data_IF_556031616741
#
_entry.id   IF_556031616741
#
_cell.length_a   1.000
_cell.length_b   1.000
_cell.length_c   1.000
_cell.angle_alpha   90.00
_cell.angle_beta   90.00
_cell.angle_gamma   90.00
#
_symmetry.space_group_name_H-M   'P 1'
#
loop_
_entity.id
_entity.type
_entity.pdbx_description
1 polymer ?
#
# COMPACT_ATOMS: atom_id res chain seq x y z
N UNK A 1 25.07 17.30 -4.15
CA UNK A 1 24.35 18.44 -4.89
C UNK A 1 22.91 17.82 -4.33
N UNK A 2 21.82 18.15 -3.45
CA UNK A 2 20.79 17.13 -3.57
C UNK A 2 19.88 18.10 -4.75
N UNK A 3 19.17 17.32 -5.90
CA UNK A 3 18.44 18.24 -6.51
C UNK A 3 16.99 17.68 -5.83
N UNK A 4 16.61 19.06 -5.50
CA UNK A 4 15.37 19.01 -4.74
C UNK A 4 13.76 19.66 -5.92
N UNK A 5 13.55 18.38 -6.70
CA UNK A 5 12.45 18.47 -7.77
C UNK A 5 11.21 19.26 -7.23
N UNK A 6 10.63 20.19 -7.44
CA UNK A 6 9.66 20.48 -7.55
C UNK A 6 8.36 20.50 -8.12
N UNK A 7 7.53 19.68 -8.13
CA UNK A 7 6.15 19.39 -8.52
C UNK A 7 5.56 20.46 -8.89
N UNK A 8 5.22 21.06 -10.07
CA UNK A 8 4.42 21.83 -10.57
C UNK A 8 3.37 21.48 -11.00
N UNK A 9 1.43 21.65 -10.32
CA UNK A 9 0.86 21.25 -11.23
C UNK A 9 0.50 21.98 -12.59
N UNK A 10 0.51 21.22 -13.67
CA UNK A 10 -0.01 21.78 -14.81
C UNK A 10 -0.91 21.35 -15.09
N UNK A 11 -2.29 22.26 -15.46
CA UNK A 11 -3.15 21.73 -16.01
C UNK A 11 -4.69 22.39 -14.75
N UNK A 12 -5.42 23.12 -14.22
CA UNK A 12 -6.59 23.67 -14.43
C UNK A 12 -7.46 22.75 -13.51
N UNK A 13 -6.68 22.07 -12.71
CA UNK A 13 -7.75 21.53 -11.25
C UNK A 13 -8.89 22.59 -10.41
N UNK A 14 -9.92 22.92 -10.64
CA UNK A 14 -10.94 23.65 -9.91
C UNK A 14 -10.23 23.93 -8.49
N UNK A 15 -10.02 25.23 -8.39
CA UNK A 15 -10.14 25.27 -6.81
C UNK A 15 -10.56 24.74 -6.08
N UNK A 16 -10.94 23.80 -5.61
CA UNK A 16 -11.68 23.24 -4.28
C UNK A 16 -11.35 24.35 -3.31
N UNK A 17 -12.55 25.24 -2.76
CA UNK A 17 -12.19 26.32 -2.02
C UNK A 17 -11.23 25.75 -0.53
N UNK A 18 -10.83 25.80 -0.19
CA UNK A 18 -9.46 25.29 0.91
C UNK A 18 -10.31 25.44 2.07
N UNK A 19 -11.09 24.37 2.48
CA UNK A 19 -11.80 23.86 3.66
C UNK A 19 -10.72 24.23 4.23
N UNK A 20 -10.19 25.11 5.57
CA UNK A 20 -9.76 24.75 6.70
C UNK A 20 -10.63 23.53 7.73
N UNK A 21 -10.30 22.90 8.20
CA UNK A 21 -10.80 22.08 8.89
C UNK A 21 -10.60 22.76 10.57
N UNK A 22 -11.74 23.08 11.57
CA UNK A 22 -11.61 23.42 12.76
C UNK A 22 -11.03 22.17 13.19
N UNK A 23 -10.05 21.83 13.89
CA UNK A 23 -9.50 20.63 15.03
C UNK A 23 -9.95 20.75 16.54
N UNK A 24 -10.68 21.72 16.33
CA UNK A 24 -11.25 22.03 17.80
C UNK A 24 -12.28 21.40 17.64
N UNK A 25 -13.36 22.10 16.94
CA UNK A 25 -14.61 20.79 16.77
C UNK A 25 -14.63 19.67 16.25
N UNK A 26 -13.73 19.61 15.18
CA UNK A 26 -13.37 18.36 14.81
C UNK A 26 -13.38 17.15 16.11
N UNK A 27 -12.06 17.40 17.21
CA UNK A 27 -11.71 17.13 18.25
C UNK A 27 -13.18 16.37 19.09
N UNK A 28 -14.09 17.34 19.11
CA UNK A 28 -15.33 17.71 20.13
C UNK A 28 -16.51 16.72 19.29
N UNK A 29 -15.94 16.51 17.98
CA UNK A 29 -17.23 15.40 17.26
C UNK A 29 -16.55 14.05 17.21
N UNK A 30 -15.39 13.79 17.13
CA UNK A 30 -14.81 12.44 16.88
C UNK A 30 -14.34 11.48 18.66
N UNK A 31 -13.78 12.62 19.27
CA UNK A 31 -13.44 11.68 21.10
C UNK A 31 -14.82 11.27 21.52
N UNK A 32 -15.91 11.07 21.08
CA UNK A 32 -17.28 10.41 21.88
C UNK A 32 -17.24 9.68 21.55
N UNK A 33 -17.43 9.36 19.76
CA UNK A 33 -17.39 7.62 19.30
C UNK A 33 -15.76 7.31 19.07
N UNK A 34 -15.24 7.57 19.51
CA UNK A 34 -13.67 6.90 19.25
C UNK A 34 -13.51 5.98 21.07
N UNK A 35 -14.32 6.80 22.00
CA UNK A 35 -14.53 6.05 23.45
C UNK A 35 -15.25 5.35 23.18
N UNK A 36 -16.33 5.38 22.65
CA UNK A 36 -17.77 4.56 22.65
C UNK A 36 -17.15 3.32 21.97
N UNK A 37 -16.08 3.09 21.14
CA UNK A 37 -15.35 2.20 20.89
C UNK A 37 -14.58 1.00 21.72
N UNK A 38 -14.25 1.57 22.76
CA UNK A 38 -14.10 1.13 23.72
C UNK A 38 -14.89 0.94 24.73
N UNK A 39 -15.70 1.61 25.40
CA UNK A 39 -16.83 1.22 25.86
C UNK A 39 -18.00 0.29 25.98
N UNK A 40 -18.52 -0.09 24.18
CA UNK A 40 -19.41 -0.68 23.70
C UNK A 40 -19.11 -1.63 22.74
N UNK A 41 -17.76 -1.33 21.87
CA UNK A 41 -16.89 -2.72 20.97
C UNK A 41 -15.79 -3.30 21.44
N UNK A 42 -15.60 -2.64 22.52
CA UNK A 42 -14.63 -3.81 23.01
C UNK A 42 -13.24 -3.87 22.72
N UNK A 43 -12.95 -2.69 22.45
CA UNK A 43 -11.37 -2.20 21.65
C UNK A 43 -10.47 -2.41 22.89
N UNK A 44 -9.68 -2.92 22.29
CA UNK A 44 -8.27 -3.08 23.23
C UNK A 44 -7.70 -2.11 23.45
N UNK A 45 -7.60 -1.76 22.00
CA UNK A 45 -6.05 -0.10 21.83
C UNK A 45 -6.29 0.13 20.28
N UNK A 46 -6.58 1.73 20.38
CA UNK A 46 -6.79 1.90 19.11
C UNK A 46 -5.97 3.66 19.09
N UNK A 47 -5.77 4.07 17.66
CA UNK A 47 -5.08 5.10 18.11
C UNK A 47 -5.80 5.57 16.54
N UNK A 48 -6.13 7.12 16.17
CA UNK A 48 -7.06 7.61 15.17
C UNK A 48 -5.89 9.30 15.30
N UNK A 49 -5.59 9.60 13.71
CA UNK A 49 -5.02 10.73 13.53
C UNK A 49 -5.48 11.00 12.53
N UNK A 50 -5.34 12.40 12.01
CA UNK A 50 -6.29 13.33 10.98
C UNK A 50 -5.26 14.28 10.75
N UNK A 51 -5.03 14.45 9.04
CA UNK A 51 -3.83 15.30 8.48
C UNK A 51 -4.55 16.62 7.78
N UNK A 52 -4.05 17.77 7.72
CA UNK A 52 -4.55 18.24 6.58
C UNK A 52 -3.05 19.37 6.24
N UNK A 53 -2.95 19.44 5.34
CA UNK A 53 -2.14 20.58 4.54
C UNK A 53 -0.69 19.90 5.13
N UNK A 54 -0.65 18.72 5.60
CA UNK A 54 0.63 18.40 5.88
C UNK A 54 1.42 18.17 7.62
N UNK A 55 -0.15 19.40 8.16
CA UNK A 55 -0.28 19.10 9.60
C UNK A 55 -0.99 18.05 10.37
N UNK A 56 -0.85 17.90 11.57
CA UNK A 56 -2.19 16.92 12.12
C UNK A 56 -2.55 18.17 12.91
N UNK A 57 -4.32 17.60 12.63
CA UNK A 57 -5.13 18.82 13.22
C UNK A 57 -5.95 17.70 13.91
N UNK A 58 -5.79 16.46 14.44
CA UNK A 58 -6.05 15.24 15.49
C UNK A 58 -5.02 14.56 15.59
N UNK A 59 -4.98 13.98 17.11
CA UNK A 59 -4.64 13.08 17.12
C UNK A 59 -4.67 12.45 18.79
N UNK A 60 -5.03 10.84 18.78
CA UNK A 60 -6.37 10.44 19.82
C UNK A 60 -5.45 8.88 19.87
N UNK A 61 -5.12 8.65 21.09
CA UNK A 61 -5.10 7.60 21.23
C UNK A 61 -5.16 7.16 22.42
N UNK A 62 -5.71 5.95 22.94
CA UNK A 62 -6.35 5.20 23.96
C UNK A 62 -6.23 3.36 24.66
N UNK A 63 -6.70 2.85 24.94
CA UNK A 63 -6.51 1.48 25.40
C UNK A 63 -4.85 1.14 26.23
N UNK A 64 -5.19 -0.45 25.73
CA UNK A 64 -3.84 -0.87 26.23
C UNK A 64 -3.34 -1.69 24.44
N UNK A 65 -1.94 -1.72 24.83
CA UNK A 65 -1.38 -2.42 23.72
C UNK A 65 -0.79 -4.03 23.91
N UNK A 66 -1.79 -4.68 24.87
CA UNK A 66 -1.17 -5.86 25.40
C UNK A 66 -2.88 -6.57 26.05
N UNK A 67 -2.73 -8.05 25.67
CA UNK A 67 -4.16 -8.46 26.19
C UNK A 67 -4.66 -8.53 27.36
N UNK A 68 -3.44 -8.41 28.18
CA UNK A 68 -3.45 -8.15 29.91
C UNK A 68 -3.64 -7.04 30.51
N UNK A 69 -3.97 -6.02 29.70
CA UNK A 69 -4.36 -4.65 29.65
C UNK A 69 -3.39 -3.84 30.33
N UNK A 70 -2.18 -4.42 31.13
CA UNK A 70 -0.72 -3.97 31.92
C UNK A 70 -0.28 -2.68 31.00
N UNK A 71 0.32 -2.63 30.10
CA UNK A 71 0.62 -1.50 29.28
C UNK A 71 -0.47 -0.60 28.90
N UNK A 72 -0.53 0.68 28.87
CA UNK A 72 -1.27 1.31 27.95
C UNK A 72 -0.47 1.54 26.47
N UNK A 73 -1.87 1.89 25.67
CA UNK A 73 -1.51 2.17 24.36
C UNK A 73 -1.10 3.81 24.54
N UNK A 74 0.32 4.07 23.73
CA UNK A 74 0.95 5.33 23.64
C UNK A 74 0.97 6.22 21.95
N UNK A 75 1.47 7.13 21.85
CA UNK A 75 1.39 7.68 20.26
C UNK A 75 2.61 7.13 19.70
N UNK A 76 3.80 6.20 20.29
CA UNK A 76 4.44 5.23 19.71
C UNK A 76 4.77 3.72 19.80
N UNK A 77 3.23 3.34 20.35
CA UNK A 77 2.58 2.13 19.88
C UNK A 77 2.59 1.55 18.47
N UNK A 78 3.16 0.57 18.10
CA UNK A 78 3.33 -0.03 16.95
C UNK A 78 2.70 -1.30 16.48
N UNK A 79 1.78 -0.98 15.60
CA UNK A 79 0.86 -2.22 15.09
C UNK A 79 1.24 -2.66 14.06
N UNK A 80 0.77 -3.88 13.54
CA UNK A 80 0.56 -4.86 12.34
C UNK A 80 -0.83 -3.78 11.62
N UNK A 81 -0.19 -3.08 10.22
CA UNK A 81 -1.72 -2.44 9.66
C UNK A 81 -1.95 -3.39 7.93
N UNK A 82 -1.23 -4.32 8.21
CA UNK A 82 -2.00 -5.58 7.41
C UNK A 82 -1.67 -4.60 5.82
N UNK A 83 -2.86 -4.98 5.48
CA UNK A 83 -2.85 -4.59 3.53
C UNK A 83 -3.08 -3.27 3.99
N UNK A 84 -3.46 -2.26 4.95
CA UNK A 84 -2.65 -0.89 4.34
C UNK A 84 -1.62 -0.32 4.27
N UNK A 85 -0.54 -1.46 4.16
CA UNK A 85 0.55 -1.81 3.51
C UNK A 85 1.01 -1.24 2.00
N UNK A 86 -0.22 -1.98 1.55
CA UNK A 86 -0.32 -1.86 0.01
C UNK A 86 -0.34 -0.71 -0.31
N UNK A 87 -0.95 0.38 0.02
CA UNK A 87 -1.21 1.42 -0.34
C UNK A 87 0.25 2.54 -0.33
N UNK A 88 1.05 2.50 1.09
CA UNK A 88 2.58 2.67 0.67
C UNK A 88 3.05 2.33 -0.11
N UNK A 89 3.30 1.13 -0.37
CA UNK A 89 4.09 -0.24 -1.48
C UNK A 89 4.02 0.24 -2.59
N UNK A 90 2.47 0.54 -2.84
CA UNK A 90 2.20 0.84 -4.70
C UNK A 90 2.65 2.40 -4.64
N UNK A 91 2.81 3.42 -3.67
CA UNK A 91 3.05 4.58 -3.92
C UNK A 91 4.59 4.89 -4.56
N UNK A 92 5.30 3.92 -3.44
CA UNK A 92 7.08 3.54 -3.71
C UNK A 92 7.07 3.60 -4.83
N UNK A 93 6.03 2.41 -5.74
CA UNK A 93 6.29 1.42 -7.11
C UNK A 93 5.91 2.85 -8.14
N UNK A 94 4.57 3.47 -7.39
CA UNK A 94 4.39 4.79 -8.64
C UNK A 94 5.06 5.87 -8.60
N UNK A 95 6.03 5.98 -7.57
CA UNK A 95 7.11 6.87 -7.16
C UNK A 95 8.34 6.46 -8.55
N UNK A 96 9.01 5.33 -8.10
CA UNK A 96 9.64 4.57 -8.75
C UNK A 96 9.34 4.63 -10.41
N UNK A 97 8.12 4.63 -11.23
CA UNK A 97 8.02 4.72 -12.45
C UNK A 97 8.05 6.17 -12.82
N UNK A 98 7.75 7.35 -12.14
CA UNK A 98 7.90 8.29 -12.42
C UNK A 98 9.45 8.66 -12.72
N UNK A 99 9.96 8.35 -11.70
CA UNK A 99 11.45 8.93 -12.05
C UNK A 99 12.22 8.30 -13.19
N UNK A 100 11.73 7.17 -13.43
CA UNK A 100 12.03 6.25 -14.56
C UNK A 100 11.52 6.61 -15.74
N UNK A 101 10.53 7.49 -15.85
CA UNK A 101 9.57 7.78 -16.88
C UNK A 101 8.28 6.83 -17.37
N UNK A 102 8.38 5.72 -16.83
CA UNK A 102 7.61 4.76 -17.14
C UNK A 102 5.97 4.96 -17.29
N UNK A 103 5.51 4.47 -18.40
CA UNK A 103 3.98 4.42 -18.46
C UNK A 103 3.46 3.58 -17.47
N UNK A 104 2.26 3.67 -16.86
CA UNK A 104 1.92 2.54 -16.77
C UNK A 104 0.60 1.34 -17.48
N UNK A 105 0.93 1.82 -18.66
CA UNK A 105 0.47 0.89 -19.53
C UNK A 105 1.49 -0.01 -20.44
N UNK A 106 2.88 0.05 -20.10
CA UNK A 106 4.13 -0.92 -20.18
C UNK A 106 3.72 -2.13 -19.49
N UNK A 107 4.24 -3.27 -20.26
CA UNK A 107 4.11 -4.55 -19.94
C UNK A 107 4.80 -4.25 -18.52
N UNK A 108 4.61 -5.22 -17.73
CA UNK A 108 5.62 -6.31 -16.57
C UNK A 108 6.72 -6.31 -17.30
N UNK A 109 6.79 -7.36 -18.34
CA UNK A 109 7.41 -8.09 -18.63
C UNK A 109 9.07 -7.33 -19.87
N UNK A 110 8.46 -6.33 -19.63
CA UNK A 110 9.61 -5.33 -19.96
C UNK A 110 10.77 -4.98 -18.99
N UNK A 111 10.23 -4.94 -18.42
CA UNK A 111 11.24 -4.99 -16.47
C UNK A 111 11.53 -6.66 -15.54
N UNK A 112 10.79 -7.25 -15.68
CA UNK A 112 10.62 -8.41 -15.11
C UNK A 112 10.76 -9.71 -16.14
N UNK A 113 11.37 -9.97 -17.23
CA UNK A 113 11.35 -10.79 -18.34
C UNK A 113 10.86 -12.34 -18.17
N UNK A 114 11.20 -12.92 -16.64
CA UNK A 114 11.02 -13.94 -16.42
C UNK A 114 9.46 -14.12 -15.78
N UNK A 115 8.79 -12.99 -15.80
CA UNK A 115 7.40 -12.89 -15.94
C UNK A 115 6.17 -13.39 -16.86
N UNK A 116 7.01 -13.26 -17.64
CA UNK A 116 6.25 -13.44 -19.23
C UNK A 116 5.99 -14.57 -19.58
N UNK A 117 6.23 -15.43 -18.64
CA UNK A 117 6.30 -16.79 -18.72
C UNK A 117 5.05 -17.47 -18.38
N UNK A 118 3.44 -18.55 -19.14
CA UNK A 118 2.13 -18.73 -18.51
C UNK A 118 1.69 -17.93 -19.47
N UNK A 119 1.66 -16.68 -20.23
CA UNK A 119 0.84 -16.11 -20.93
C UNK A 119 0.85 -14.54 -19.94
N UNK A 120 1.93 -14.65 -19.34
CA UNK A 120 1.77 -13.30 -18.80
C UNK A 120 2.63 -12.12 -19.43
N UNK A 121 2.77 -11.80 -20.57
CA UNK A 121 3.28 -11.29 -21.43
C UNK A 121 2.94 -9.56 -21.70
N UNK A 122 1.80 -10.19 -21.83
CA UNK A 122 0.75 -8.71 -22.01
C UNK A 122 0.35 -8.36 -20.76
N UNK A 123 0.48 -8.52 -19.37
CA UNK A 123 0.81 -8.08 -18.50
C UNK A 123 0.86 -6.59 -18.07
N UNK A 124 -0.11 -5.37 -18.07
CA UNK A 124 0.38 -3.89 -18.00
C UNK A 124 0.59 -3.86 -16.10
N UNK A 125 1.14 -2.72 -16.10
CA UNK A 125 1.50 -2.36 -14.99
C UNK A 125 0.76 -2.05 -14.29
N UNK A 126 -0.65 -1.30 -14.86
CA UNK A 126 -1.78 -1.12 -14.26
C UNK A 126 -2.61 -2.14 -14.17
N UNK A 127 -2.69 -3.26 -14.88
CA UNK A 127 -3.45 -4.72 -14.04
C UNK A 127 -3.04 -4.79 -13.38
N UNK A 128 -1.56 -5.10 -12.93
CA UNK A 128 -0.85 -5.32 -11.97
C UNK A 128 -1.67 -4.48 -10.42
N UNK A 129 -1.34 -3.54 -10.83
CA UNK A 129 -2.01 -2.63 -9.66
C UNK A 129 -2.85 -2.57 -9.22
N UNK A 130 -3.76 -3.13 -10.12
CA UNK A 130 -5.54 -2.98 -9.94
C UNK A 130 -5.91 -4.27 -9.53
N UNK A 131 -4.85 -5.60 -9.19
CA UNK A 131 -5.46 -6.65 -9.29
C UNK A 131 -5.56 -7.37 -10.18
N UNK A 132 -5.74 -7.28 -11.20
CA UNK A 132 -6.26 -7.85 -12.67
C UNK A 132 -5.03 -9.15 -12.98
N UNK A 133 -4.10 -9.31 -12.59
CA UNK A 133 -2.89 -10.08 -13.33
C UNK A 133 -3.33 -11.44 -12.88
N UNK A 134 -4.15 -11.89 -12.08
CA UNK A 134 -4.74 -13.79 -11.73
C UNK A 134 -3.90 -14.14 -11.01
N UNK A 135 -3.19 -13.34 -10.53
CA UNK A 135 -2.09 -14.31 -9.32
C UNK A 135 -2.53 -13.96 -8.04
N UNK A 136 -3.55 -13.81 -7.48
CA UNK A 136 -4.43 -13.19 -6.40
C UNK A 136 -3.97 -14.26 -5.03
N UNK A 137 -3.42 -16.01 -5.56
CA UNK A 137 -3.15 -17.43 -4.36
C UNK A 137 -1.82 -17.96 -5.64
N UNK A 138 -0.89 -18.41 -5.20
CA UNK A 138 -0.15 -19.21 -5.12
C UNK A 138 -0.72 -20.61 -5.66
N UNK A 139 -0.31 -20.79 -6.81
CA UNK A 139 -0.72 -22.29 -7.00
C UNK A 139 -0.57 -23.49 -6.59
N UNK A 140 0.75 -22.94 -5.82
CA UNK A 140 1.75 -24.50 -5.01
C UNK A 140 1.85 -23.46 -3.73
N UNK A 141 2.19 -25.01 -2.94
CA UNK A 141 3.09 -24.39 -1.68
C UNK A 141 4.39 -24.39 -1.87
N UNK A 142 4.24 -23.05 -1.29
CA UNK A 142 5.51 -22.18 -1.27
C UNK A 142 5.98 -21.42 0.60
N UNK A 143 7.12 -21.74 0.66
CA UNK A 143 7.06 -20.74 2.20
C UNK A 143 7.04 -19.60 2.26
N UNK A 144 6.32 -18.37 2.60
CA UNK A 144 6.09 -17.09 2.37
C UNK A 144 7.31 -16.36 3.24
N UNK A 145 8.64 -16.99 3.96
CA UNK A 145 9.27 -16.00 3.86
C UNK A 145 10.18 -16.65 3.16
N UNK A 146 10.70 -17.47 2.09
CA UNK A 146 11.44 -18.11 1.06
C UNK A 146 10.82 -16.64 0.12
N UNK A 147 11.44 -15.76 -0.07
CA UNK A 147 11.11 -14.53 -1.23
C UNK A 147 11.24 -15.20 -2.52
N UNK A 148 12.90 -15.63 -2.63
CA UNK A 148 12.97 -16.58 -3.98
C UNK A 148 12.21 -17.13 -4.47
N UNK A 149 11.74 -18.26 -3.58
CA UNK A 149 10.22 -19.27 -4.02
C UNK A 149 9.14 -18.86 -4.45
N UNK A 150 9.01 -17.74 -3.66
CA UNK A 150 7.73 -17.15 -4.25
C UNK A 150 7.89 -16.52 -5.31
N UNK A 151 8.57 -16.03 -5.72
CA UNK A 151 9.21 -14.89 -7.24
C UNK A 151 9.12 -16.11 -7.89
N UNK A 152 10.04 -17.29 -7.95
CA UNK A 152 9.83 -18.27 -8.61
C UNK A 152 8.24 -18.63 -9.21
N UNK A 153 7.87 -18.97 -7.88
CA UNK A 153 6.46 -19.40 -8.43
C UNK A 153 5.55 -18.52 -8.79
N UNK A 154 5.55 -16.88 -8.86
CA UNK A 154 4.75 -16.34 -9.39
C UNK A 154 5.29 -16.45 -10.92
N UNK A 155 6.46 -16.34 -11.19
CA UNK A 155 7.05 -16.13 -12.47
C UNK A 155 5.95 -17.83 -13.62
N UNK A 156 6.09 -18.90 -12.99
CA UNK A 156 5.89 -19.81 -14.03
C UNK A 156 4.06 -20.30 -13.54
N UNK A 157 3.86 -19.57 -12.93
CA UNK A 157 2.24 -19.63 -12.58
C UNK A 157 1.47 -19.01 -13.83
N UNK A 158 0.59 -19.84 -14.15
CA UNK A 158 -0.80 -19.24 -15.03
C UNK A 158 -1.43 -18.52 -14.11
N UNK A 159 -1.98 -17.33 -14.59
CA UNK A 159 -2.95 -16.68 -14.16
C UNK A 159 -4.07 -17.61 -13.58
N UNK A 160 -5.17 -17.37 -12.99
CA UNK A 160 -6.61 -17.55 -12.34
C UNK A 160 -7.44 -17.61 -13.73
N UNK A 161 -7.24 -15.96 -13.98
CA UNK A 161 -8.44 -16.00 -14.95
C UNK A 161 -7.63 -15.23 -16.14
N UNK A 162 -7.99 -15.73 -17.09
CA UNK A 162 -7.25 -14.19 -18.30
C UNK A 162 -7.00 -12.99 -17.72
N UNK A 163 -5.30 -12.27 -17.89
CA UNK A 163 -5.76 -10.61 -17.20
C UNK A 163 -6.67 -9.70 -17.77
N UNK A 164 -6.34 -8.81 -17.11
CA UNK A 164 -7.65 -7.85 -17.50
C UNK A 164 -8.72 -8.06 -17.57
N UNK A 165 -9.57 -9.20 -17.39
CA UNK A 165 -10.84 -9.57 -17.78
C UNK A 165 -11.55 -9.90 -16.29
N UNK A 166 -10.89 -9.86 -15.10
CA UNK A 166 -11.39 -9.73 -13.81
C UNK A 166 -10.38 -9.11 -12.89
N UNK A 167 -11.26 -9.08 -11.83
CA UNK A 167 -10.20 -8.83 -10.71
C UNK A 167 -10.43 -9.68 -9.37
N UNK A 168 -9.07 -9.37 -8.79
CA UNK A 168 -9.18 -10.71 -7.51
C UNK A 168 -7.67 -10.01 -6.47
N UNK A 169 -8.52 -9.64 -5.06
CA UNK A 169 -7.71 -9.54 -4.32
C UNK A 169 -6.32 -10.13 -3.80
N UNK A 170 -5.41 -9.64 -4.62
CA UNK A 170 -4.12 -10.29 -4.16
C UNK A 170 -3.37 -10.35 -2.76
N UNK A 171 -4.38 -11.14 -1.70
CA UNK A 171 -3.92 -10.64 -0.55
C UNK A 171 -2.31 -10.50 0.24
N UNK A 172 -2.07 -12.07 -0.59
CA UNK A 172 -0.49 -11.99 -0.06
C UNK A 172 0.71 -11.87 -0.92
N UNK A 173 0.31 -12.15 -2.23
CA UNK A 173 1.22 -11.89 -3.33
C UNK A 173 1.40 -10.53 -3.82
N UNK A 174 0.33 -9.69 -3.49
CA UNK A 174 1.03 -8.43 -3.99
C UNK A 174 2.19 -7.51 -3.61
N UNK A 175 2.75 -8.19 -2.53
CA UNK A 175 3.84 -7.39 -1.42
C UNK A 175 5.10 -7.73 -2.46
N UNK A 176 4.90 -9.10 -2.90
CA UNK A 176 5.90 -9.80 -3.86
C UNK A 176 6.30 -9.01 -5.35
N UNK A 177 5.03 -8.97 -5.98
CA UNK A 177 4.93 -8.66 -6.85
C UNK A 177 5.56 -6.89 -6.54
N UNK A 178 4.89 -5.98 -6.04
CA UNK A 178 5.57 -4.61 -6.13
C UNK A 178 7.07 -4.57 -5.92
N UNK A 179 7.63 -5.52 -4.86
CA UNK A 179 8.99 -5.63 -4.38
C UNK A 179 9.98 -5.72 -5.97
N UNK A 180 9.61 -6.22 -6.08
CA UNK A 180 10.10 -7.31 -7.52
C UNK A 180 10.33 -6.26 -8.64
N UNK A 181 9.42 -5.68 -8.45
CA UNK A 181 8.87 -4.71 -9.54
C UNK A 181 10.03 -3.22 -9.31
N UNK A 182 10.31 -2.71 -7.85
CA UNK A 182 10.88 -1.74 -6.93
C UNK A 182 12.76 -2.22 -7.42
N UNK A 183 12.44 -3.26 -6.85
CA UNK A 183 14.11 -4.30 -7.00
C UNK A 183 14.66 -3.85 -8.46
N UNK A 184 13.47 -4.26 -9.49
CA UNK A 184 14.45 -4.17 -10.95
C UNK A 184 14.11 -2.69 -11.67
N UNK A 185 13.67 -2.24 -11.08
CA UNK A 185 13.75 -0.70 -11.31
C UNK A 185 14.06 0.23 -10.86
N UNK A 186 14.51 0.38 -9.81
CA UNK A 186 14.61 1.18 -9.01
C UNK A 186 16.58 0.68 -8.12
N UNK A 187 16.71 -0.29 -8.32
CA UNK A 187 18.05 -0.84 -7.87
C UNK A 187 17.71 -1.91 -6.14
N UNK A 188 16.43 -1.47 -5.53
CA UNK A 188 16.73 -1.76 -4.21
C UNK A 188 15.53 -1.88 -3.49
N UNK A 189 15.33 -2.69 -2.26
CA UNK A 189 14.31 -3.63 -1.59
C UNK A 189 12.89 -2.20 -1.84
N UNK A 190 11.75 -2.98 -1.57
CA UNK A 190 10.75 -2.17 -0.99
C UNK A 190 11.18 -1.42 -0.17
N UNK A 191 11.18 -2.00 0.98
CA UNK A 191 11.50 -1.77 2.42
C UNK A 191 12.48 -0.65 2.71
N UNK A 192 13.34 -0.65 1.53
CA UNK A 192 14.69 0.61 2.05
C UNK A 192 14.03 1.80 0.87
N UNK A 193 13.04 1.77 0.09
CA UNK A 193 12.88 3.08 -1.26
C UNK A 193 12.04 4.07 -0.47
#
# INVERSE_FOLDING_TARGET
MTARVFWTPQRGVPTIPSMQLDGGQLLQRLKPPFLENFEKFGELGAAVSVWQNGEPIIELCGGFRDARREHPWTSDTLVLVWSATKGIGSACLLHALQEHKINLDQRVAEFWPEFAQSGKDNITLAQLLSHQAGLCALDRRVDVLDYDAVIRALEVQKPLWPPGTAHGYHARTFGFLLDELVRRIAGKALSDY
#
